data_IF_240195105573
#
_entry.id   IF_240195105573
#
_cell.length_a   1.000
_cell.length_b   1.000
_cell.length_c   1.000
_cell.angle_alpha   90.00
_cell.angle_beta   90.00
_cell.angle_gamma   90.00
#
_symmetry.space_group_name_H-M   'P 1'
#
loop_
_entity.id
_entity.type
_entity.pdbx_description
1 polymer ?
#
# COMPACT_ATOMS: atom_id res chain seq x y z
N UNK A 1 -10.59 -13.73 -11.53
CA UNK A 1 -10.40 -13.18 -10.72
C UNK A 1 -11.15 -11.96 -11.16
N UNK A 2 -12.35 -11.38 -10.57
CA UNK A 2 -12.91 -10.36 -10.69
C UNK A 2 -12.03 -8.71 -10.76
N UNK A 3 -12.61 -7.66 -11.12
CA UNK A 3 -12.16 -6.78 -10.73
C UNK A 3 -11.82 -5.65 -9.22
N UNK A 4 -13.01 -6.21 -8.41
CA UNK A 4 -12.85 -6.07 -6.90
C UNK A 4 -11.62 -7.06 -6.40
N UNK A 5 -11.55 -8.12 -6.63
CA UNK A 5 -10.72 -9.20 -6.25
C UNK A 5 -9.56 -8.99 -6.21
N UNK A 6 -9.11 -8.67 -7.75
CA UNK A 6 -8.02 -8.00 -7.86
C UNK A 6 -7.47 -6.73 -7.19
N UNK A 7 -8.42 -5.77 -7.18
CA UNK A 7 -8.21 -4.34 -5.80
C UNK A 7 -7.47 -5.24 -4.66
N UNK A 8 -8.63 -5.95 -4.31
CA UNK A 8 -8.40 -6.99 -2.67
C UNK A 8 -7.03 -6.91 -2.72
N UNK A 9 -6.34 -8.27 -3.59
CA UNK A 9 -5.18 -8.57 -3.64
C UNK A 9 -4.25 -7.63 -3.66
N UNK A 10 -4.51 -6.39 -4.81
CA UNK A 10 -3.51 -4.70 -4.71
C UNK A 10 -3.40 -4.33 -3.34
N UNK A 11 -4.49 -4.38 -2.85
CA UNK A 11 -4.87 -3.55 -1.10
C UNK A 11 -3.91 -4.40 -0.47
N UNK A 12 -4.03 -5.41 -0.34
CA UNK A 12 -3.05 -6.08 0.73
C UNK A 12 -1.73 -6.51 0.51
N UNK A 13 -1.48 -6.36 -0.71
CA UNK A 13 0.18 -5.71 -0.90
C UNK A 13 0.51 -4.88 -0.25
N UNK A 14 0.06 -3.28 -0.83
CA UNK A 14 0.05 -2.11 -0.26
C UNK A 14 0.16 -2.26 1.39
N UNK A 15 -0.50 -3.13 1.95
CA UNK A 15 -0.46 -3.32 3.40
C UNK A 15 0.68 -3.95 3.78
N UNK A 16 1.08 -4.59 2.85
CA UNK A 16 2.38 -5.32 2.98
C UNK A 16 3.96 -4.91 2.60
N UNK A 17 3.62 -3.79 2.41
CA UNK A 17 4.66 -2.94 1.54
C UNK A 17 4.63 -1.98 2.24
N UNK A 18 3.69 -1.62 2.97
CA UNK A 18 3.99 -0.48 4.13
C UNK A 18 4.45 -1.15 5.44
N UNK A 19 4.34 -2.27 5.84
CA UNK A 19 4.73 -2.96 7.35
C UNK A 19 6.45 -2.99 6.81
N UNK A 20 6.96 -4.01 5.64
CA UNK A 20 8.14 -3.86 5.19
C UNK A 20 8.76 -3.05 5.24
N UNK A 21 8.89 -1.53 4.73
CA UNK A 21 9.64 -0.11 4.31
C UNK A 21 9.33 0.22 5.87
N UNK A 22 8.31 0.19 6.75
CA UNK A 22 8.85 0.78 7.68
C UNK A 22 9.73 -0.09 8.70
N UNK A 23 9.56 -1.29 8.91
CA UNK A 23 10.35 -2.46 9.34
C UNK A 23 11.98 -2.10 9.24
N UNK A 24 12.05 -2.01 7.66
CA UNK A 24 13.43 -1.97 7.22
C UNK A 24 14.21 -0.25 7.41
N UNK A 25 13.00 0.72 7.91
CA UNK A 25 13.28 2.02 7.55
C UNK A 25 13.91 2.37 9.05
N UNK A 26 13.85 0.86 9.95
CA UNK A 26 14.21 1.45 11.70
C UNK A 26 15.75 0.44 11.50
N UNK A 27 15.98 -0.58 10.47
CA UNK A 27 16.48 -1.50 10.22
C UNK A 27 18.09 -0.85 9.94
N UNK A 28 17.52 0.32 8.63
CA UNK A 28 18.60 0.30 8.21
C UNK A 28 18.51 2.34 8.09
N UNK A 29 18.70 2.77 9.05
CA UNK A 29 19.16 4.23 9.09
C UNK A 29 19.68 5.09 8.19
N UNK A 30 20.83 4.45 7.35
CA UNK A 30 21.28 4.81 6.25
C UNK A 30 20.50 5.31 5.09
N UNK A 31 19.14 4.55 4.77
CA UNK A 31 18.76 4.86 3.65
C UNK A 31 17.44 5.05 4.00
N UNK A 32 17.14 5.63 5.55
CA UNK A 32 15.97 5.63 6.31
C UNK A 32 14.70 6.56 5.48
N UNK A 33 15.37 7.80 5.06
CA UNK A 33 14.31 8.52 4.31
C UNK A 33 13.76 7.64 3.22
N UNK A 34 14.73 7.12 2.32
CA UNK A 34 13.91 6.55 1.33
C UNK A 34 12.94 5.48 1.45
N UNK A 35 13.55 5.08 2.51
CA UNK A 35 12.24 3.81 2.96
C UNK A 35 10.72 4.87 3.07
N UNK A 36 10.91 5.97 4.06
CA UNK A 36 9.68 6.43 4.97
C UNK A 36 9.03 6.94 3.28
N UNK A 37 10.08 7.39 2.35
CA UNK A 37 9.06 8.18 0.98
C UNK A 37 8.12 6.56 0.57
N UNK A 38 9.33 5.51 0.25
CA UNK A 38 8.64 4.57 -0.31
C UNK A 38 7.29 4.33 0.57
N UNK A 39 7.31 4.00 1.87
CA UNK A 39 6.57 3.62 2.71
C UNK A 39 4.53 4.69 2.33
N UNK A 40 5.19 5.93 2.20
CA UNK A 40 4.15 7.17 2.21
C UNK A 40 3.63 7.10 1.14
N UNK A 41 4.27 6.38 0.07
CA UNK A 41 3.22 6.32 -1.72
C UNK A 41 2.64 4.93 -1.62
N UNK A 42 2.94 3.95 -1.18
CA UNK A 42 1.91 2.94 -0.27
C UNK A 42 0.89 3.49 -0.13
N UNK A 43 0.90 4.33 1.36
CA UNK A 43 -0.48 4.83 1.71
C UNK A 43 -0.80 5.54 1.10
N UNK A 44 -0.48 6.38 -0.36
CA UNK A 44 -1.50 7.19 -1.52
C UNK A 44 -2.31 6.20 -2.05
N UNK A 45 -1.08 4.80 -2.32
CA UNK A 45 -2.11 3.68 -3.48
C UNK A 45 -2.82 2.91 -2.55
N UNK A 46 -2.43 2.64 -1.41
CA UNK A 46 -3.95 1.93 -0.73
C UNK A 46 -5.21 2.69 -0.65
N UNK A 47 -5.48 4.62 -0.25
CA UNK A 47 -6.19 4.99 -0.23
C UNK A 47 -7.57 4.95 -1.28
N UNK A 48 -6.02 5.39 -2.70
CA UNK A 48 -7.05 5.06 -3.99
C UNK A 48 -7.76 3.71 -4.50
N UNK A 49 -6.80 3.19 -4.00
CA UNK A 49 -7.57 1.21 -4.04
C UNK A 49 -9.09 1.48 -3.11
N UNK A 50 -8.80 1.53 -1.73
CA UNK A 50 -9.73 1.75 -1.32
C UNK A 50 -11.30 2.45 -1.89
N UNK A 51 -10.88 3.68 -2.18
CA UNK A 51 -11.82 4.43 -2.82
C UNK A 51 -12.48 3.53 -4.17
N UNK A 52 -11.35 2.90 -5.01
CA UNK A 52 -11.71 2.33 -6.15
C UNK A 52 -13.11 1.46 -6.13
N UNK A 53 -12.40 0.71 -4.86
CA UNK A 53 -13.12 -0.73 -4.44
C UNK A 53 -14.77 -0.02 -4.31
N UNK A 54 -15.04 0.97 -2.95
CA UNK A 54 -15.88 1.52 -2.99
C UNK A 54 -16.70 2.15 -3.89
N UNK A 55 -16.36 2.83 -4.98
CA UNK A 55 -17.02 3.34 -6.02
C UNK A 55 -17.45 1.64 -7.17
N UNK A 56 -16.43 0.66 -7.18
CA UNK A 56 -17.14 -0.40 -8.14
C UNK A 56 -18.29 -1.72 -7.28
N UNK A 57 -18.12 -1.45 -5.96
CA UNK A 57 -19.51 -2.10 -4.63
C UNK A 57 -20.22 -1.31 -4.45
N UNK A 58 -20.52 0.03 -4.96
CA UNK A 58 -21.66 0.87 -4.80
C UNK A 58 -22.82 0.59 -6.15
N UNK A 59 -23.11 -0.31 -6.17
CA UNK A 59 -23.98 -0.97 -7.48
C UNK A 59 -24.52 -2.48 -6.86
#
# INVERSE_FOLDING_TARGET
MGPVEALKLALSKEEEAIDIYGKLSIEHPAIKELLVELRNEEYKHKQLIEKKIVELTKY
#
